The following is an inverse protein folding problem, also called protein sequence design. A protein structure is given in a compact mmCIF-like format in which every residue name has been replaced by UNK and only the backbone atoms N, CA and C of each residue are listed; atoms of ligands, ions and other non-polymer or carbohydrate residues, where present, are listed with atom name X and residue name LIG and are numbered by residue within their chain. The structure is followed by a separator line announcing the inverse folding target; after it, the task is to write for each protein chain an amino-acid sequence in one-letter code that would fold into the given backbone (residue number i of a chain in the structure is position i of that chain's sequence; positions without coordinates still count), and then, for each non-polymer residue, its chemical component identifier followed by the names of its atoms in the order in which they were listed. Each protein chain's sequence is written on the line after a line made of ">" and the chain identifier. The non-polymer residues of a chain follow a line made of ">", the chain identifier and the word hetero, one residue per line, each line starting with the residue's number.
data_IF_442613587781
#
_entry.id   IF_442613587781
#
_cell.length_a   1.000
_cell.length_b   1.000
_cell.length_c   1.000
_cell.angle_alpha   90.00
_cell.angle_beta   90.00
_cell.angle_gamma   90.00
#
_symmetry.space_group_name_H-M   'P 1'
#
loop_
_entity.id
_entity.type
_entity.pdbx_description
1 polymer ?
#
# COMPACT_ATOMS: atom_id res chain seq x y z
N UNK A 1 -32.15 1.64 6.13
CA UNK A 1 -31.90 2.96 5.97
C UNK A 1 -32.72 3.65 6.89
N UNK A 2 -34.07 3.54 6.80
CA UNK A 2 -35.01 4.68 7.15
C UNK A 2 -35.59 4.17 8.98
N UNK A 3 -35.07 3.11 9.28
CA UNK A 3 -34.99 3.27 10.86
C UNK A 3 -34.19 4.24 11.82
N UNK A 4 -33.23 4.43 11.38
CA UNK A 4 -32.52 5.45 11.97
C UNK A 4 -32.85 6.95 12.23
N UNK A 5 -33.26 7.29 11.27
CA UNK A 5 -33.34 8.71 11.05
C UNK A 5 -34.86 8.14 11.69
N UNK A 6 -35.94 7.64 11.85
CA UNK A 6 -37.28 7.28 12.60
C UNK A 6 -36.90 7.55 13.73
N UNK A 7 -36.07 6.77 14.13
CA UNK A 7 -35.87 6.21 15.91
C UNK A 7 -35.31 7.97 16.38
N UNK A 8 -34.49 8.83 15.82
CA UNK A 8 -34.02 9.74 16.09
C UNK A 8 -35.00 11.14 15.95
N UNK A 9 -35.98 11.36 15.31
CA UNK A 9 -37.20 12.17 14.92
C UNK A 9 -38.05 11.96 16.17
N UNK A 10 -38.13 10.41 16.88
CA UNK A 10 -39.50 9.79 18.12
C UNK A 10 -38.65 10.56 19.16
N UNK A 11 -37.79 10.81 19.39
CA UNK A 11 -36.96 11.67 20.48
C UNK A 11 -37.16 13.24 21.20
N UNK A 12 -38.17 14.11 19.42
CA UNK A 12 -38.33 15.06 19.70
C UNK A 12 -39.46 15.77 20.27
N UNK A 13 -40.49 14.76 20.56
CA UNK A 13 -41.71 15.25 20.87
C UNK A 13 -41.52 15.67 22.54
N UNK A 14 -40.81 15.35 23.04
CA UNK A 14 -40.33 15.32 24.89
C UNK A 14 -39.29 15.76 25.51
N UNK A 15 -39.20 17.16 24.84
CA UNK A 15 -38.53 18.19 25.54
C UNK A 15 -38.13 19.85 25.09
N UNK A 16 -38.99 20.28 25.73
CA UNK A 16 -39.31 22.04 25.68
C UNK A 16 -38.28 22.66 26.73
N UNK A 17 -37.02 22.21 27.31
CA UNK A 17 -36.57 22.87 28.88
C UNK A 17 -35.23 22.53 28.78
N UNK A 18 -34.70 22.20 27.63
CA UNK A 18 -33.11 22.58 26.85
C UNK A 18 -32.61 24.01 26.75
N UNK A 19 -31.27 23.93 27.29
CA UNK A 19 -30.58 25.41 27.13
C UNK A 19 -29.94 25.28 25.63
N UNK A 20 -30.30 26.38 24.84
CA UNK A 20 -29.95 26.84 23.30
C UNK A 20 -29.12 25.98 22.72
N UNK A 21 -28.09 26.55 23.28
CA UNK A 21 -26.20 25.57 23.22
C UNK A 21 -26.51 24.11 23.03
N UNK A 22 -27.30 23.49 24.20
CA UNK A 22 -27.32 22.03 24.60
C UNK A 22 -28.01 21.69 23.45
N UNK A 23 -29.44 22.44 23.20
CA UNK A 23 -30.17 21.56 21.81
C UNK A 23 -29.40 22.31 20.76
N UNK A 24 -28.46 23.08 19.85
CA UNK A 24 -27.94 23.05 18.91
C UNK A 24 -26.73 21.84 18.67
N UNK A 25 -26.20 21.69 19.83
CA UNK A 25 -24.75 20.64 20.15
C UNK A 25 -25.48 19.30 19.30
N UNK A 26 -26.71 18.96 19.89
CA UNK A 26 -27.40 17.63 20.24
C UNK A 26 -28.00 18.07 18.69
N UNK A 27 -28.39 18.85 18.02
CA UNK A 27 -29.03 18.33 16.89
C UNK A 27 -27.50 18.27 15.67
N UNK A 28 -26.77 18.92 15.69
CA UNK A 28 -25.59 18.91 14.92
C UNK A 28 -25.16 17.40 15.25
N UNK A 29 -25.06 16.66 16.52
CA UNK A 29 -24.47 15.54 16.83
C UNK A 29 -25.48 14.67 16.07
N UNK A 30 -26.70 14.65 16.28
CA UNK A 30 -27.95 13.58 15.28
C UNK A 30 -27.56 13.65 14.03
N UNK A 31 -27.84 14.70 13.28
CA UNK A 31 -27.29 15.43 11.90
C UNK A 31 -26.44 14.27 11.40
N UNK A 32 -24.97 14.08 12.13
CA UNK A 32 -23.82 13.27 11.83
C UNK A 32 -23.98 12.17 12.09
N UNK A 33 -24.83 12.15 13.59
CA UNK A 33 -25.29 10.12 12.93
C UNK A 33 -25.97 9.86 11.99
N UNK A 34 -26.76 10.26 11.83
CA UNK A 34 -27.68 10.11 10.62
C UNK A 34 -27.03 10.15 9.14
N UNK A 35 -25.85 11.21 9.13
CA UNK A 35 -25.30 11.35 7.82
C UNK A 35 -23.98 9.81 7.82
N UNK A 36 -23.35 9.67 8.58
CA UNK A 36 -22.65 8.56 8.88
C UNK A 36 -22.91 7.30 8.83
N UNK A 37 -24.31 7.09 9.44
CA UNK A 37 -24.93 6.15 9.00
C UNK A 37 -25.54 5.92 7.73
N UNK A 38 -25.91 7.10 6.96
CA UNK A 38 -26.35 6.96 4.93
C UNK A 38 -25.40 6.98 4.32
N UNK A 39 -24.10 7.64 4.52
CA UNK A 39 -23.10 7.83 3.81
C UNK A 39 -21.90 6.81 4.50
N UNK A 40 -22.20 5.67 4.62
CA UNK A 40 -20.73 4.80 4.84
C UNK A 40 -19.55 5.64 4.32
N UNK A 41 -18.69 5.50 4.75
CA UNK A 41 -17.25 6.31 4.18
C UNK A 41 -16.70 5.16 3.06
N UNK A 42 -16.95 5.37 2.24
CA UNK A 42 -16.11 4.30 0.77
C UNK A 42 -14.57 4.91 0.99
N UNK A 43 -13.90 3.61 1.79
CA UNK A 43 -12.69 4.01 1.76
C UNK A 43 -12.27 3.03 1.64
N UNK A 44 -12.04 2.08 0.71
CA UNK A 44 -10.67 0.82 0.21
C UNK A 44 -9.89 1.88 0.53
N UNK A 45 -8.92 1.62 0.80
CA UNK A 45 -7.30 1.99 1.25
C UNK A 45 -7.17 2.03 -0.89
N UNK A 46 -6.95 2.62 -1.05
CA UNK A 46 -6.02 2.78 -2.67
C UNK A 46 -4.57 1.95 -2.48
N UNK A 47 -4.21 0.91 -3.22
CA UNK A 47 -3.16 0.32 -3.08
C UNK A 47 -1.98 1.25 -3.09
N UNK A 48 -2.43 2.33 -3.67
CA UNK A 48 -0.41 3.18 -3.56
C UNK A 48 -0.66 3.72 -1.82
N UNK A 49 -1.31 3.74 -0.92
CA UNK A 49 -0.77 4.28 0.58
C UNK A 49 -0.34 3.23 1.22
N UNK A 50 1.09 2.98 1.22
CA UNK A 50 1.98 2.23 1.92
C UNK A 50 0.57 1.95 3.45
N UNK A 51 0.94 0.45 3.51
CA UNK A 51 0.02 -0.27 4.81
C UNK A 51 0.52 0.62 6.14
N UNK A 52 -0.22 1.26 6.55
CA UNK A 52 -0.56 1.76 7.99
C UNK A 52 -0.40 0.85 8.99
N UNK A 53 0.66 0.52 9.44
CA UNK A 53 1.04 -0.34 10.47
C UNK A 53 -0.23 0.17 11.45
N UNK A 54 -1.39 -0.42 11.61
CA UNK A 54 -2.48 -0.12 12.52
C UNK A 54 -1.62 -0.94 14.00
N UNK A 55 -0.84 -0.33 14.66
CA UNK A 55 0.09 -0.86 15.94
C UNK A 55 -1.13 -0.86 16.73
N UNK A 56 -2.11 -1.94 17.31
CA UNK A 56 -3.25 -1.84 18.19
C UNK A 56 -2.09 -2.00 19.26
N UNK A 57 -2.18 -1.58 20.53
CA UNK A 57 -1.82 -0.94 21.48
C UNK A 57 -2.01 -0.21 22.74
N UNK A 58 -3.01 -0.27 23.77
CA UNK A 58 -3.31 0.73 24.88
C UNK A 58 -2.88 1.66 24.98
N UNK A 59 -1.41 2.30 24.72
CA UNK A 59 -1.32 3.75 24.75
C UNK A 59 -1.20 4.26 23.71
N UNK A 60 -2.45 4.97 24.20
CA UNK A 60 -3.57 6.31 23.16
C UNK A 60 -3.73 5.35 21.73
N UNK A 61 -5.06 5.80 21.25
CA UNK A 61 -5.39 5.30 19.93
C UNK A 61 -5.02 5.65 19.09
N UNK A 62 -4.51 4.75 18.06
CA UNK A 62 -4.19 5.73 16.79
C UNK A 62 -4.74 7.22 16.42
N UNK A 63 -5.88 7.05 16.69
CA UNK A 63 -7.23 8.13 16.32
C UNK A 63 -6.86 9.54 16.73
N UNK A 64 -6.30 9.57 18.51
CA UNK A 64 -5.80 10.26 19.14
C UNK A 64 -4.34 11.35 18.66
N UNK A 65 -3.71 10.32 17.55
CA UNK A 65 -2.21 11.14 17.59
C UNK A 65 -2.77 11.46 16.06
N UNK A 66 -3.51 11.38 14.81
CA UNK A 66 -3.62 11.64 13.97
C UNK A 66 -4.36 13.31 13.23
N UNK A 67 -5.03 13.71 14.36
CA UNK A 67 -5.12 15.48 14.13
C UNK A 67 -4.08 16.16 14.52
N UNK A 68 -3.01 15.88 15.45
CA UNK A 68 -1.66 16.62 15.68
C UNK A 68 -1.10 17.11 14.65
N UNK A 69 -0.68 15.98 13.69
CA UNK A 69 0.19 16.55 12.44
C UNK A 69 -0.81 17.43 11.39
N UNK A 70 -1.98 17.69 11.24
CA UNK A 70 -2.83 18.40 10.60
C UNK A 70 -3.07 19.62 11.31
N UNK A 71 -2.91 19.52 12.52
CA UNK A 71 -3.27 20.88 13.48
C UNK A 71 -1.51 21.90 13.19
N UNK A 72 -0.62 21.09 13.78
CA UNK A 72 0.51 21.86 13.31
C UNK A 72 0.95 22.07 11.73
N UNK A 73 0.51 21.87 11.02
CA UNK A 73 0.80 21.67 9.59
C UNK A 73 -0.54 22.89 9.25
N UNK A 74 -1.71 22.92 9.54
CA UNK A 74 -2.49 24.07 9.52
C UNK A 74 -1.92 25.41 10.15
N UNK A 75 -1.57 25.58 11.49
CA UNK A 75 -1.33 26.61 12.30
C UNK A 75 -0.08 26.94 11.27
N UNK A 76 1.03 26.82 10.83
CA UNK A 76 1.97 27.06 9.56
C UNK A 76 1.30 28.07 8.26
N UNK A 77 0.16 27.48 7.85
CA UNK A 77 -0.55 27.93 6.86
C UNK A 77 -0.91 29.35 6.98
N UNK A 78 -1.57 29.47 8.50
CA UNK A 78 -2.12 30.75 8.97
C UNK A 78 -0.89 32.11 8.88
N UNK A 79 -1.15 32.89 8.17
CA UNK A 79 -0.38 34.31 8.04
C UNK A 79 -0.43 35.12 9.47
N UNK A 80 -1.37 34.68 10.36
CA UNK A 80 -1.56 35.45 12.02
C UNK A 80 -1.94 34.40 13.57
N UNK A 81 -0.79 33.63 13.22
CA UNK A 81 -0.68 32.93 14.79
C UNK A 81 0.49 32.96 15.21
N UNK A 82 0.22 33.07 16.07
CA UNK A 82 1.45 33.52 17.91
C UNK A 82 2.45 32.31 17.51
N UNK A 83 3.44 32.77 17.33
CA UNK A 83 4.75 31.82 17.14
C UNK A 83 4.72 30.91 18.69
N UNK A 84 4.32 31.25 19.81
CA UNK A 84 4.31 30.42 20.99
C UNK A 84 3.22 29.17 20.72
N UNK A 85 2.26 29.64 20.24
CA UNK A 85 1.34 28.62 19.52
C UNK A 85 1.90 27.30 19.06
N UNK A 86 2.19 28.02 17.88
CA UNK A 86 2.87 26.46 16.74
C UNK A 86 3.45 26.04 17.43
N UNK A 87 4.50 26.33 18.66
CA UNK A 87 5.81 26.00 19.55
C UNK A 87 4.90 24.76 19.74
N UNK A 88 3.92 25.16 21.00
CA UNK A 88 2.99 24.07 21.72
C UNK A 88 2.50 22.76 20.68
N UNK A 89 2.25 23.55 19.60
CA UNK A 89 1.71 22.59 18.43
C UNK A 89 2.42 21.35 18.05
N UNK A 90 3.85 21.99 17.87
CA UNK A 90 5.29 20.76 17.42
C UNK A 90 5.49 20.01 18.47
N UNK A 91 5.45 20.64 19.36
CA UNK A 91 6.28 19.93 20.69
C UNK A 91 4.77 18.94 20.94
N UNK A 92 3.50 18.94 21.01
CA UNK A 92 2.74 17.78 21.17
C UNK A 92 2.82 17.10 19.87
N UNK A 93 2.96 17.31 18.70
CA UNK A 93 3.30 15.98 17.33
C UNK A 93 4.61 15.71 17.66
N UNK A 94 5.65 16.13 17.88
CA UNK A 94 7.35 15.62 17.80
C UNK A 94 6.89 14.34 19.06
N UNK A 95 5.93 14.86 20.02
CA UNK A 95 5.84 13.69 21.67
C UNK A 95 5.15 12.64 20.82
N UNK A 96 4.03 12.77 20.34
CA UNK A 96 2.88 11.66 20.14
C UNK A 96 3.67 10.96 18.61
N UNK A 97 5.14 11.63 17.77
CA UNK A 97 5.39 10.96 17.12
C UNK A 97 6.72 10.28 17.82
N UNK A 98 6.96 10.45 18.61
CA UNK A 98 8.40 9.57 19.59
C UNK A 98 7.25 8.75 20.00
N UNK A 99 6.14 9.01 20.84
CA UNK A 99 5.44 7.72 21.45
C UNK A 99 4.81 6.62 19.85
N UNK A 100 4.77 6.91 19.22
CA UNK A 100 4.44 6.15 17.81
C UNK A 100 5.46 5.62 17.29
N UNK A 101 6.39 6.00 17.23
CA UNK A 101 7.58 5.35 17.16
C UNK A 101 8.21 4.37 18.32
N UNK A 102 8.20 4.26 19.26
CA UNK A 102 8.29 3.91 20.61
C UNK A 102 7.63 2.41 20.61
N UNK A 103 6.17 2.64 20.05
CA UNK A 103 4.90 1.69 20.03
C UNK A 103 5.18 0.75 19.04
N UNK A 104 5.79 1.57 18.00
CA UNK A 104 6.08 0.79 16.40
C UNK A 104 7.47 -0.49 16.44
N UNK A 105 8.22 0.24 17.36
CA UNK A 105 9.53 -0.42 17.78
C UNK A 105 9.07 -1.65 18.58
N UNK A 106 8.55 -1.80 19.83
CA UNK A 106 8.47 -2.44 20.38
C UNK A 106 7.51 -3.24 19.85
N UNK A 107 6.20 -3.45 19.12
CA UNK A 107 5.40 -4.29 18.75
C UNK A 107 6.27 -5.10 17.49
N UNK A 108 7.07 -4.39 16.80
CA UNK A 108 8.27 -4.92 15.66
C UNK A 108 8.73 -6.08 16.82
N UNK A 109 9.49 -5.70 18.02
CA UNK A 109 10.11 -6.58 18.55
C UNK A 109 9.66 -7.59 18.74
N UNK A 110 8.47 -7.79 19.68
CA UNK A 110 7.34 -8.39 20.03
C UNK A 110 6.87 -9.14 18.99
N UNK A 111 6.51 -8.64 17.90
CA UNK A 111 6.27 -9.53 16.63
C UNK A 111 7.78 -10.92 16.04
N UNK A 112 9.11 -9.64 16.49
CA UNK A 112 10.37 -10.57 15.76
C UNK A 112 10.72 -11.40 17.01
N UNK A 113 10.58 -11.74 18.32
CA UNK A 113 10.60 -12.53 19.48
C UNK A 113 9.67 -13.68 19.24
N UNK A 114 8.47 -13.17 18.63
CA UNK A 114 7.11 -14.31 18.77
C UNK A 114 7.63 -15.13 17.26
N UNK A 115 7.98 -14.54 15.95
CA UNK A 115 8.84 -15.51 14.86
C UNK A 115 9.61 -16.34 15.31
N UNK A 116 10.96 -15.80 15.91
CA UNK A 116 11.80 -16.28 16.63
C UNK A 116 11.56 -18.10 17.43
N UNK A 117 10.37 -17.56 18.48
CA UNK A 117 10.03 -18.54 19.22
C UNK A 117 9.69 -19.56 18.30
N UNK A 118 8.63 -19.41 17.26
CA UNK A 118 8.28 -20.04 16.31
C UNK A 118 8.92 -21.12 15.81
N UNK A 119 10.31 -20.44 15.81
CA UNK A 119 10.98 -21.26 14.77
C UNK A 119 11.35 -22.77 15.12
N UNK A 120 11.20 -23.26 16.47
CA UNK A 120 11.84 -24.63 17.04
C UNK A 120 10.60 -25.57 16.90
N UNK A 121 9.27 -24.70 16.37
CA UNK A 121 7.98 -25.46 16.39
C UNK A 121 7.63 -25.92 15.15
N UNK A 122 7.82 -24.61 14.24
CA UNK A 122 7.12 -24.84 12.84
C UNK A 122 8.15 -24.10 11.89
N UNK A 123 9.60 -25.43 11.55
CA UNK A 123 10.57 -24.56 11.00
C UNK A 123 10.00 -23.79 9.50
N UNK A 124 9.13 -24.81 8.80
CA UNK A 124 8.46 -24.27 7.39
C UNK A 124 7.48 -23.64 7.27
N UNK A 125 6.78 -23.06 7.82
CA UNK A 125 5.63 -21.65 7.94
C UNK A 125 6.32 -20.06 7.49
N UNK A 126 6.05 -19.37 8.59
CA UNK A 126 6.27 -18.02 8.46
C UNK A 126 7.74 -17.82 8.25
N UNK A 127 8.60 -18.19 9.14
CA UNK A 127 9.86 -17.57 9.26
C UNK A 127 10.68 -18.08 7.58
N UNK A 128 10.27 -19.38 6.73
CA UNK A 128 10.97 -20.25 5.74
C UNK A 128 9.83 -19.51 4.77
N UNK A 129 8.67 -18.72 4.51
CA UNK A 129 8.21 -17.86 3.87
C UNK A 129 8.47 -16.78 4.11
N UNK A 130 9.11 -16.05 4.92
CA UNK A 130 9.62 -15.15 4.86
C UNK A 130 11.24 -14.42 4.14
N UNK A 131 12.06 -15.56 4.71
CA UNK A 131 13.11 -15.45 3.74
C UNK A 131 12.79 -15.77 2.21
N UNK A 132 12.04 -16.74 1.75
CA UNK A 132 11.45 -17.10 0.92
C UNK A 132 10.55 -15.56 0.42
N UNK A 133 10.66 -14.37 0.50
CA UNK A 133 9.82 -13.27 0.27
C UNK A 133 8.07 -14.15 -0.36
N UNK A 134 8.29 -15.20 0.21
CA UNK A 134 6.87 -15.70 -0.23
C UNK A 134 5.64 -15.44 1.08
N UNK A 135 5.78 -14.79 2.31
CA UNK A 135 4.47 -14.06 3.08
C UNK A 135 3.43 -12.79 1.91
N UNK A 136 2.45 -13.69 1.93
CA UNK A 136 1.76 -12.64 1.19
C UNK A 136 1.27 -11.85 1.85
N UNK A 137 1.01 -10.31 1.60
CA UNK A 137 0.29 -9.30 1.75
C UNK A 137 -0.70 -9.75 2.47
N UNK A 138 -1.24 -8.89 3.77
CA UNK A 138 -2.15 -9.09 4.45
C UNK A 138 -3.84 -8.54 3.46
N UNK A 139 -3.17 -8.06 2.75
CA UNK A 139 -4.58 -7.69 1.99
C UNK A 139 -4.57 -8.73 0.55
N UNK A 140 -5.55 -9.07 0.56
CA UNK A 140 -6.08 -9.90 -0.76
C UNK A 140 -5.78 -9.15 -1.84
N UNK A 141 -5.08 -9.83 -2.74
CA UNK A 141 -4.85 -9.61 -4.27
C UNK A 141 -5.94 -8.93 -5.13
N UNK A 142 -5.74 -7.76 -5.70
CA UNK A 142 -6.74 -6.88 -6.11
C UNK A 142 -7.69 -7.84 -7.47
N UNK A 143 -7.22 -9.07 -7.79
CA UNK A 143 -8.11 -10.19 -8.53
C UNK A 143 -9.04 -10.89 -7.79
N UNK A 144 -8.62 -11.23 -6.16
CA UNK A 144 -10.11 -11.23 -5.13
C UNK A 144 -11.03 -10.83 -5.36
N UNK A 145 -11.12 -9.09 -5.46
CA UNK A 145 -12.17 -8.45 -5.12
C UNK A 145 -12.79 -8.03 -6.69
N UNK A 146 -12.06 -8.43 -7.87
CA UNK A 146 -12.63 -7.71 -9.22
C UNK A 146 -13.61 -8.93 -9.69
N UNK A 147 -14.49 -8.11 -10.84
CA UNK A 147 -15.66 -8.80 -11.26
C UNK A 147 -14.89 -10.41 -11.97
N UNK A 148 -15.31 -11.41 -11.83
CA UNK A 148 -14.58 -12.69 -12.45
C UNK A 148 -14.75 -12.44 -14.16
N UNK A 149 -15.89 -12.00 -14.29
CA UNK A 149 -15.70 -12.33 -15.98
C UNK A 149 -14.66 -10.84 -17.20
N UNK A 150 -14.53 -9.75 -16.10
CA UNK A 150 -13.71 -9.20 -16.35
C UNK A 150 -12.56 -9.13 -15.73
N UNK A 151 -11.80 -9.71 -15.17
CA UNK A 151 -10.54 -10.55 -14.98
C UNK A 151 -10.30 -11.55 -16.09
N UNK A 152 -11.15 -12.84 -16.45
CA UNK A 152 -11.22 -13.41 -17.46
C UNK A 152 -10.19 -12.23 -19.32
N UNK A 153 -11.40 -11.22 -19.08
CA UNK A 153 -10.79 -10.48 -20.10
C UNK A 153 -9.25 -9.60 -20.48
N UNK A 154 -9.20 -9.20 -19.01
CA UNK A 154 -7.81 -8.49 -18.48
C UNK A 154 -6.96 -9.77 -18.41
N UNK A 155 -6.86 -11.13 -18.43
CA UNK A 155 -6.29 -12.02 -18.14
C UNK A 155 -5.95 -12.71 -19.84
N UNK A 156 -7.06 -12.61 -21.01
CA UNK A 156 -7.27 -13.02 -21.94
C UNK A 156 -6.71 -11.55 -23.06
N UNK A 157 -6.52 -10.54 -22.65
CA UNK A 157 -5.73 -9.44 -23.45
C UNK A 157 -4.32 -9.58 -23.24
N UNK A 158 -3.72 -9.52 -21.75
CA UNK A 158 -2.83 -9.18 -21.06
C UNK A 158 -2.08 -10.78 -21.43
N UNK A 159 -1.87 -11.64 -21.13
CA UNK A 159 -1.32 -13.19 -21.80
C UNK A 159 -2.83 -13.56 -22.90
N UNK A 160 -2.53 -12.98 -24.34
CA UNK A 160 -2.97 -13.53 -25.17
C UNK A 160 -2.52 -14.91 -25.01
N UNK A 161 -4.10 -15.89 -24.79
CA UNK A 161 -4.05 -17.27 -25.30
C UNK A 161 -3.78 -17.35 -26.61
N UNK A 162 -2.28 -18.31 -26.72
CA UNK A 162 -1.80 -19.23 -27.63
C UNK A 162 -3.86 -20.13 -27.88
N UNK A 163 -3.92 -19.74 -28.70
CA UNK A 163 -5.58 -20.28 -28.94
C UNK A 163 -5.07 -21.62 -28.81
N UNK A 164 -5.82 -22.86 -28.04
CA UNK A 164 -6.08 -23.85 -27.66
C UNK A 164 -6.66 -24.05 -29.15
N UNK A 165 -6.40 -24.24 -30.42
CA UNK A 165 -6.78 -24.95 -31.50
C UNK A 165 -5.83 -26.51 -31.18
N UNK A 166 -6.63 -27.49 -30.36
CA UNK A 166 -5.42 -28.62 -30.57
C UNK A 166 -5.77 -29.47 -29.13
N UNK A 167 -7.17 -29.84 -29.32
CA UNK A 167 -7.35 -31.07 -28.85
C UNK A 167 -6.59 -32.13 -28.11
N UNK A 168 -6.83 -31.49 -26.85
CA UNK A 168 -5.93 -32.83 -25.90
C UNK A 168 -6.19 -33.34 -24.39
N UNK A 169 -7.22 -34.06 -24.52
CA UNK A 169 -7.29 -35.00 -23.57
C UNK A 169 -6.44 -34.58 -22.59
N UNK A 170 -6.97 -33.98 -21.27
CA UNK A 170 -5.98 -34.58 -19.86
C UNK A 170 -6.33 -35.85 -19.56
N UNK A 171 -5.46 -37.53 -20.40
CA UNK A 171 -5.44 -38.62 -19.54
C UNK A 171 -4.10 -38.89 -19.14
N UNK A 172 -3.68 -38.65 -17.59
CA UNK A 172 -3.07 -39.63 -16.94
C UNK A 172 -1.59 -40.13 -17.26
N UNK A 173 -0.80 -40.09 -17.03
CA UNK A 173 0.46 -40.84 -17.02
C UNK A 173 1.11 -42.03 -18.04
N UNK A 174 1.97 -41.42 -19.03
CA UNK A 174 3.14 -42.06 -19.20
C UNK A 174 4.86 -41.69 -18.92
N UNK A 175 5.07 -42.21 -18.07
CA UNK A 175 6.44 -42.19 -17.77
C UNK A 175 7.25 -42.04 -19.36
N UNK A 176 7.41 -40.97 -19.73
CA UNK A 176 8.20 -41.08 -21.01
C UNK A 176 10.02 -40.65 -20.30
N UNK A 177 10.80 -41.45 -20.85
CA UNK A 177 12.21 -41.57 -20.23
C UNK A 177 12.75 -40.34 -20.56
N UNK A 178 14.02 -40.01 -19.55
CA UNK A 178 14.72 -38.63 -20.19
C UNK A 178 15.30 -38.94 -21.56
N UNK A 179 14.66 -38.45 -22.83
CA UNK A 179 15.52 -38.20 -23.93
C UNK A 179 16.50 -37.17 -23.80
N UNK A 180 17.82 -37.01 -24.07
CA UNK A 180 19.03 -35.67 -23.91
C UNK A 180 18.19 -34.97 -24.38
N UNK A 181 18.00 -33.37 -23.74
CA UNK A 181 17.76 -32.20 -24.80
C UNK A 181 18.32 -32.44 -25.70
N UNK A 182 17.56 -32.18 -26.56
CA UNK A 182 17.81 -32.03 -27.78
C UNK A 182 18.04 -30.41 -27.74
N UNK A 183 18.97 -29.89 -27.80
CA UNK A 183 19.44 -28.56 -28.11
C UNK A 183 18.38 -27.43 -28.79
N UNK A 184 16.89 -27.62 -28.13
CA UNK A 184 16.02 -26.20 -28.77
C UNK A 184 16.98 -25.22 -28.83
N UNK A 185 16.96 -24.47 -30.14
CA UNK A 185 18.10 -23.27 -30.48
C UNK A 185 17.43 -22.16 -29.90
N UNK A 186 18.36 -22.05 -28.27
CA UNK A 186 18.18 -20.81 -27.39
C UNK A 186 17.87 -19.94 -28.69
N UNK A 187 16.84 -18.79 -28.59
CA UNK A 187 16.42 -18.42 -29.75
C UNK A 187 17.79 -17.35 -30.37
N UNK A 188 17.88 -17.88 -31.29
CA UNK A 188 19.34 -17.89 -31.72
C UNK A 188 19.17 -16.26 -31.44
N UNK A 189 20.37 -15.23 -30.38
CA UNK A 189 20.86 -14.00 -30.46
C UNK A 189 21.18 -13.79 -31.81
N UNK A 190 20.27 -13.05 -32.39
CA UNK A 190 19.99 -12.87 -34.04
C UNK A 190 21.80 -12.56 -34.47
N UNK A 191 22.17 -13.17 -34.93
CA UNK A 191 23.40 -12.87 -35.99
C UNK A 191 24.03 -11.73 -35.82
N UNK A 192 24.79 -11.42 -35.31
CA UNK A 192 25.30 -10.00 -34.96
C UNK A 192 25.25 -9.35 -36.98
N UNK A 193 24.18 -8.37 -37.28
CA UNK A 193 24.83 -8.35 -38.58
C UNK A 193 25.23 -6.69 -38.16
N UNK A 194 25.47 -6.18 -39.83
CA UNK A 194 26.29 -4.76 -39.69
C UNK A 194 25.52 -4.00 -39.63
N UNK A 195 23.85 -4.04 -39.70
CA UNK A 195 22.83 -2.60 -39.25
C UNK A 195 22.64 -3.15 -38.23
N UNK A 196 23.00 -3.97 -36.98
CA UNK A 196 23.08 -3.22 -35.44
C UNK A 196 24.38 -2.98 -35.10
N UNK A 197 25.33 -2.49 -36.29
CA UNK A 197 26.51 -1.41 -35.60
C UNK A 197 26.04 -0.31 -35.41
N UNK A 198 26.68 0.38 -33.92
CA UNK A 198 26.55 1.35 -33.76
C UNK A 198 27.27 2.32 -34.35
N UNK A 199 26.23 3.68 -34.99
CA UNK A 199 26.51 4.17 -36.01
C UNK A 199 27.38 5.42 -34.92
N UNK A 200 28.38 6.49 -35.28
CA UNK A 200 28.64 7.61 -34.98
C UNK A 200 28.18 8.87 -34.39
N UNK A 201 26.78 8.50 -35.07
CA UNK A 201 25.82 9.73 -34.32
C UNK A 201 24.70 9.28 -33.42
N UNK A 202 24.33 8.27 -33.15
CA UNK A 202 24.12 7.51 -32.02
C UNK A 202 24.97 7.38 -31.33
N UNK A 203 26.12 7.15 -30.87
CA UNK A 203 27.08 7.24 -29.78
C UNK A 203 27.27 8.71 -29.42
N UNK A 204 27.28 9.91 -30.58
CA UNK A 204 27.75 11.15 -30.32
C UNK A 204 25.62 11.58 -29.47
N UNK A 205 24.72 11.14 -30.19
CA UNK A 205 23.56 11.22 -29.23
C UNK A 205 23.56 10.96 -28.20
N UNK A 206 24.35 9.46 -27.44
CA UNK A 206 24.23 9.03 -26.26
C UNK A 206 25.12 9.75 -25.26
N UNK A 207 26.23 9.76 -26.19
CA UNK A 207 27.53 10.78 -24.96
C UNK A 207 26.60 12.22 -24.83
N UNK A 208 26.07 12.85 -25.76
CA UNK A 208 25.08 13.92 -25.08
C UNK A 208 24.15 14.33 -24.50
N UNK A 209 23.44 13.20 -23.74
CA UNK A 209 22.42 12.35 -23.10
C UNK A 209 23.13 12.77 -21.39
N UNK A 210 24.44 12.04 -21.39
CA UNK A 210 24.89 11.97 -20.52
C UNK A 210 24.99 13.10 -19.63
N UNK A 211 24.69 13.75 -18.83
CA UNK A 211 24.76 15.40 -18.35
C UNK A 211 25.76 14.78 -17.37
N UNK A 212 26.68 16.40 -17.41
CA UNK A 212 27.86 16.24 -16.76
C UNK A 212 27.96 16.11 -15.39
N UNK A 213 26.94 15.98 -14.77
CA UNK A 213 26.69 15.86 -13.50
C UNK A 213 26.40 14.18 -12.56
N UNK A 214 26.22 13.40 -13.75
CA UNK A 214 26.29 12.04 -13.33
C UNK A 214 27.66 11.47 -11.60
N UNK A 215 26.98 10.56 -11.22
CA UNK A 215 28.06 10.30 -10.07
C UNK A 215 28.73 9.12 -11.09
N UNK A 216 30.01 8.76 -10.41
CA UNK A 216 31.12 7.84 -11.09
C UNK A 216 30.42 6.68 -10.91
N UNK A 217 30.76 4.94 -11.96
CA UNK A 217 30.37 4.17 -11.84
C UNK A 217 31.47 3.29 -10.41
N UNK A 218 31.17 2.27 -10.97
CA UNK A 218 32.10 1.62 -9.66
C UNK A 218 33.21 1.32 -10.58
N UNK A 219 33.80 1.45 -11.55
CA UNK A 219 35.15 2.12 -12.61
C UNK A 219 35.62 3.45 -11.81
N UNK A 220 34.91 4.45 -11.09
CA UNK A 220 35.66 5.39 -10.98
C UNK A 220 35.98 6.72 -12.04
N UNK A 221 35.59 6.10 -12.76
CA UNK A 221 35.92 7.07 -14.18
C UNK A 221 34.64 8.31 -14.12
N UNK A 222 34.98 9.68 -13.46
CA UNK A 222 33.95 10.70 -13.96
C UNK A 222 33.96 10.66 -15.43
N UNK A 223 32.35 11.59 -15.65
CA UNK A 223 31.59 11.96 -17.07
C UNK A 223 32.06 13.03 -17.47
N UNK A 224 33.33 13.81 -16.64
CA UNK A 224 34.11 14.83 -16.83
C UNK A 224 35.73 14.40 -16.23
N UNK A 225 36.77 14.25 -17.83
CA UNK A 225 38.28 13.99 -17.51
C UNK A 225 38.92 15.63 -17.21
#
# INVERSE_FOLDING_TARGET
>A
MAAAAIAVAWFEESRTDEDVEAGATRLRRDMHAICDSCMPRSGTPSPRRRCVLVVRGDSSSPRDMHPRPLRYTRSRRRRRVDEDTVARLYEAYSEARRLLQRAMKEAKWRAWGELLASLNSDPWRRAYKLVLNKLRPRAPPLTESMDPRFLDEVVGTLFLGVANEGDGSLTEEEEQELQPPEEEPRASAGRWSPGLKVTEEELAGAVGRMGARKAPGPDGVPARL
#
